data_IF_098275569178
#
_entry.id   IF_098275569178
#
_cell.length_a   1.000
_cell.length_b   1.000
_cell.length_c   1.000
_cell.angle_alpha   90.00
_cell.angle_beta   90.00
_cell.angle_gamma   90.00
#
_symmetry.space_group_name_H-M   'P 1'
#
loop_
_entity.id
_entity.type
_entity.pdbx_description
1 polymer ?
#
# COMPACT_ATOMS: atom_id res chain seq x y z
N UNK A 1 18.32 59.84 4.53
CA UNK A 1 17.31 59.16 4.82
C UNK A 1 17.47 57.86 3.70
N UNK A 2 16.86 58.96 2.81
CA UNK A 2 17.34 57.35 1.79
C UNK A 2 18.41 56.29 1.42
N UNK A 3 19.67 57.30 1.72
CA UNK A 3 20.88 56.49 2.06
C UNK A 3 21.18 55.73 2.83
N UNK A 4 20.78 55.54 3.85
CA UNK A 4 21.19 54.62 4.78
C UNK A 4 19.97 53.90 4.93
N UNK A 5 18.78 53.50 4.17
CA UNK A 5 18.05 52.32 3.47
C UNK A 5 18.41 51.50 2.75
N UNK A 6 19.30 52.03 1.72
CA UNK A 6 19.89 51.02 0.57
C UNK A 6 20.89 50.96 1.14
N UNK A 7 21.91 51.56 2.53
CA UNK A 7 23.04 50.92 3.29
C UNK A 7 22.71 49.46 3.56
N UNK A 8 21.39 49.90 4.73
CA UNK A 8 20.94 48.93 5.63
C UNK A 8 20.57 47.52 4.35
N UNK A 9 19.79 47.39 3.24
CA UNK A 9 19.74 46.96 2.34
C UNK A 9 20.67 45.66 1.56
N UNK A 10 21.88 46.06 1.78
CA UNK A 10 23.03 45.87 1.59
C UNK A 10 23.78 45.12 2.15
N UNK A 11 23.48 45.48 3.71
CA UNK A 11 24.12 44.84 4.35
C UNK A 11 23.12 43.84 5.36
N UNK A 12 22.10 43.48 4.72
CA UNK A 12 20.93 42.05 4.67
C UNK A 12 21.37 41.09 3.44
N UNK A 13 21.75 41.78 2.71
CA UNK A 13 22.05 41.28 1.38
C UNK A 13 23.72 40.49 1.77
N UNK A 14 24.30 40.92 2.16
CA UNK A 14 25.74 39.97 2.55
C UNK A 14 25.34 38.96 3.79
N UNK A 15 24.84 39.55 4.71
CA UNK A 15 24.52 38.63 5.70
C UNK A 15 23.64 37.52 5.55
N UNK A 16 22.31 37.34 4.22
CA UNK A 16 21.68 36.51 3.66
C UNK A 16 23.00 35.07 2.90
N UNK A 17 23.82 36.27 2.05
CA UNK A 17 25.06 35.54 1.10
C UNK A 17 25.94 34.73 1.89
N UNK A 18 26.15 35.08 3.18
CA UNK A 18 26.85 35.01 3.71
C UNK A 18 26.71 33.32 4.60
N UNK A 19 24.96 33.61 5.05
CA UNK A 19 24.51 32.14 5.81
C UNK A 19 24.16 31.10 4.54
N UNK A 20 24.03 31.53 3.24
CA UNK A 20 23.86 30.63 2.10
C UNK A 20 24.99 29.92 2.00
N UNK A 21 26.51 30.75 1.81
CA UNK A 21 27.66 29.90 1.62
C UNK A 21 27.49 28.68 3.18
N UNK A 22 27.23 29.01 3.76
CA UNK A 22 27.54 28.55 5.24
C UNK A 22 26.94 27.07 5.18
N UNK A 23 26.16 27.42 4.65
CA UNK A 23 25.13 25.79 4.41
C UNK A 23 25.34 25.06 3.20
N UNK A 24 25.86 25.74 2.11
CA UNK A 24 26.63 24.89 1.29
C UNK A 24 27.86 24.03 1.55
N UNK A 25 28.66 24.91 2.70
CA UNK A 25 29.49 24.33 3.52
C UNK A 25 29.50 22.91 3.89
N UNK A 26 28.30 23.22 4.76
CA UNK A 26 28.10 22.35 5.64
C UNK A 26 27.54 20.93 4.69
N UNK A 27 27.18 21.24 3.75
CA UNK A 27 26.59 20.02 2.33
C UNK A 27 27.16 19.36 2.30
N UNK A 28 28.35 20.29 1.97
CA UNK A 28 29.74 19.51 0.96
C UNK A 28 30.04 18.66 2.26
N UNK A 29 30.57 19.46 3.25
CA UNK A 29 31.15 18.42 4.73
C UNK A 29 30.12 16.96 5.15
N UNK A 30 29.01 16.96 5.06
CA UNK A 30 27.93 16.06 5.24
C UNK A 30 28.19 14.89 4.18
N UNK A 31 28.20 15.58 2.84
CA UNK A 31 28.34 14.94 1.58
C UNK A 31 29.70 13.82 1.80
N UNK A 32 30.89 14.42 2.17
CA UNK A 32 32.37 13.60 2.38
C UNK A 32 31.54 12.60 3.42
N UNK A 33 31.51 12.86 4.20
CA UNK A 33 31.47 11.93 5.63
C UNK A 33 30.28 10.81 5.34
N UNK A 34 29.71 10.81 4.51
CA UNK A 34 28.92 10.05 3.88
C UNK A 34 29.50 9.00 2.72
N UNK A 35 30.58 9.85 2.30
CA UNK A 35 31.05 8.90 1.26
C UNK A 35 32.09 8.06 1.68
N UNK A 36 32.63 8.67 3.04
CA UNK A 36 33.91 7.76 3.94
C UNK A 36 33.07 6.96 4.60
N UNK A 37 32.00 7.08 4.96
CA UNK A 37 31.02 5.66 5.97
C UNK A 37 31.33 4.86 5.18
N UNK A 38 30.66 5.12 4.00
CA UNK A 38 30.27 4.11 2.68
C UNK A 38 31.65 3.06 2.37
N UNK A 39 32.44 3.60 2.23
CA UNK A 39 33.61 2.96 1.84
C UNK A 39 34.04 2.14 3.06
N UNK A 40 33.99 2.17 4.54
CA UNK A 40 34.69 1.75 5.50
C UNK A 40 33.29 0.24 5.98
N UNK A 41 32.01 0.66 5.30
CA UNK A 41 31.39 -0.42 5.32
C UNK A 41 31.74 -1.66 4.34
N UNK A 42 32.01 -0.57 3.14
CA UNK A 42 32.51 -1.72 1.97
C UNK A 42 33.63 -2.46 2.31
N UNK A 43 34.82 -2.15 2.96
CA UNK A 43 35.86 -2.73 3.29
C UNK A 43 35.83 -3.88 4.56
N UNK A 44 34.91 -3.20 5.38
CA UNK A 44 34.19 -4.95 6.51
C UNK A 44 33.75 -5.60 5.97
N UNK A 45 33.23 -5.73 4.81
CA UNK A 45 32.04 -6.82 4.29
C UNK A 45 33.09 -7.37 2.77
N UNK A 46 34.05 -6.85 2.43
CA UNK A 46 35.48 -7.63 1.71
C UNK A 46 36.17 -8.50 3.02
N UNK A 47 35.93 -8.16 4.06
CA UNK A 47 37.13 -8.83 5.36
C UNK A 47 36.52 -10.34 5.75
N UNK A 48 35.55 -9.56 6.28
CA UNK A 48 34.00 -10.75 6.95
C UNK A 48 33.76 -12.15 5.64
N UNK A 49 34.46 -12.06 4.52
CA UNK A 49 34.35 -13.14 3.12
C UNK A 49 35.30 -13.80 3.30
N UNK A 50 36.39 -13.95 3.94
CA UNK A 50 37.77 -14.36 3.75
C UNK A 50 38.10 -15.80 4.81
N UNK A 51 37.46 -15.48 5.69
CA UNK A 51 37.87 -16.46 7.46
C UNK A 51 35.99 -17.14 7.07
N UNK A 52 35.82 -18.55 6.79
CA UNK A 52 34.49 -19.06 6.64
C UNK A 52 34.50 -20.31 6.00
N UNK A 53 35.83 -21.43 5.64
CA UNK A 53 35.53 -22.56 5.16
C UNK A 53 36.00 -23.81 5.89
N UNK A 54 35.03 -24.02 6.55
CA UNK A 54 34.82 -25.31 7.14
C UNK A 54 33.45 -26.27 7.22
N UNK A 55 33.75 -27.18 6.25
CA UNK A 55 32.38 -28.56 6.56
C UNK A 55 31.50 -28.61 7.35
N UNK A 56 30.17 -28.68 7.35
CA UNK A 56 28.82 -29.66 7.56
C UNK A 56 28.01 -30.06 6.65
N UNK A 57 27.60 -31.23 6.50
CA UNK A 57 26.90 -31.84 5.34
C UNK A 57 25.39 -32.10 5.46
N UNK A 58 24.38 -31.75 4.85
CA UNK A 58 22.92 -32.46 4.59
C UNK A 58 22.28 -31.64 5.59
N UNK A 59 20.59 -31.75 5.02
CA UNK A 59 19.83 -32.49 4.18
C UNK A 59 19.38 -31.21 3.22
N UNK A 60 18.72 -31.75 1.98
CA UNK A 60 17.90 -31.11 0.69
C UNK A 60 17.05 -30.43 0.97
N UNK A 61 17.00 -29.47 1.47
CA UNK A 61 15.30 -28.53 1.60
C UNK A 61 15.09 -27.65 0.38
N UNK A 62 14.23 -27.75 -0.40
CA UNK A 62 13.78 -26.97 -1.94
C UNK A 62 14.49 -25.63 -1.71
N UNK A 63 14.61 -24.72 -2.91
CA UNK A 63 14.82 -23.62 -2.74
C UNK A 63 13.95 -22.60 -2.26
N UNK A 64 13.75 -22.17 -1.44
CA UNK A 64 12.81 -21.39 -1.18
C UNK A 64 11.96 -20.15 -2.60
N UNK A 65 10.70 -20.89 -3.16
CA UNK A 65 10.39 -20.12 -4.49
C UNK A 65 9.84 -18.78 -4.20
N UNK A 66 10.65 -18.04 -5.01
CA UNK A 66 10.93 -16.42 -5.03
C UNK A 66 9.67 -16.53 -6.09
N UNK A 67 8.40 -16.06 -5.27
CA UNK A 67 7.42 -15.43 -5.57
C UNK A 67 7.62 -14.16 -6.01
N UNK A 68 7.14 -14.03 -7.77
CA UNK A 68 7.11 -12.53 -7.67
C UNK A 68 6.05 -12.27 -6.70
N UNK A 69 6.64 -10.48 -6.76
CA UNK A 69 5.49 -9.58 -5.92
C UNK A 69 4.08 -9.84 -6.48
N UNK A 70 2.84 -10.36 -5.97
CA UNK A 70 1.74 -9.93 -6.60
C UNK A 70 1.35 -9.17 -5.78
N UNK A 71 1.55 -8.02 -6.55
CA UNK A 71 0.49 -6.76 -6.51
C UNK A 71 1.43 -5.34 -6.67
N UNK A 72 3.00 -5.68 -7.26
CA UNK A 72 3.62 -4.72 -8.64
C UNK A 72 2.89 -5.15 -9.90
N UNK A 73 2.85 -3.84 -10.35
CA UNK A 73 2.77 -4.16 -12.09
C UNK A 73 3.85 -4.66 -12.64
N UNK A 74 5.20 -5.82 -12.00
CA UNK A 74 5.41 -6.31 -13.27
C UNK A 74 5.84 -7.29 -13.64
N UNK A 75 5.93 -6.81 -14.95
CA UNK A 75 5.58 -7.32 -16.07
C UNK A 75 7.11 -8.33 -16.29
N UNK A 76 6.35 -10.05 -16.16
CA UNK A 76 7.65 -10.89 -16.64
C UNK A 76 8.53 -10.75 -17.59
N UNK A 77 9.82 -10.85 -17.50
CA UNK A 77 10.39 -10.99 -19.07
C UNK A 77 9.68 -11.67 -20.25
N UNK A 78 9.37 -12.71 -19.41
CA UNK A 78 8.28 -13.58 -20.76
C UNK A 78 7.49 -13.29 -20.91
N UNK A 79 6.76 -12.07 -20.88
CA UNK A 79 5.75 -11.32 -21.24
C UNK A 79 5.96 -10.79 -22.34
N UNK A 80 6.99 -10.40 -22.50
CA UNK A 80 7.21 -9.40 -23.78
C UNK A 80 6.64 -10.00 -24.90
N UNK A 81 6.63 -11.30 -25.43
CA UNK A 81 6.27 -11.65 -26.85
C UNK A 81 4.97 -12.55 -26.63
N UNK A 82 3.33 -11.50 -26.46
CA UNK A 82 2.43 -12.04 -26.33
C UNK A 82 1.87 -11.16 -27.81
N UNK A 83 1.81 -11.82 -28.72
CA UNK A 83 1.16 -11.69 -30.03
C UNK A 83 -0.54 -10.96 -29.74
N UNK A 84 -0.41 -10.23 -30.60
CA UNK A 84 -1.92 -9.81 -30.57
C UNK A 84 -3.08 -10.68 -31.24
N UNK A 85 -3.48 -11.55 -30.25
CA UNK A 85 -4.39 -12.55 -30.93
C UNK A 85 -5.68 -11.74 -30.25
N UNK A 86 -6.65 -11.79 -31.55
CA UNK A 86 -8.27 -12.13 -31.54
C UNK A 86 -9.06 -12.34 -30.06
N UNK A 87 -9.19 -11.99 -29.04
CA UNK A 87 -10.46 -11.88 -28.18
C UNK A 87 -11.66 -11.08 -28.89
N UNK A 88 -12.80 -11.70 -29.44
CA UNK A 88 -13.60 -11.30 -30.23
C UNK A 88 -14.51 -9.82 -30.37
N UNK A 89 -14.41 -8.98 -30.96
CA UNK A 89 -14.73 -8.13 -31.49
C UNK A 89 -16.53 -7.72 -31.63
N UNK A 90 -16.71 -6.81 -30.03
CA UNK A 90 -17.41 -6.21 -30.29
C UNK A 90 -17.62 -4.71 -30.90
N UNK A 91 -17.50 -4.88 -32.45
CA UNK A 91 -18.11 -3.50 -33.17
C UNK A 91 -18.73 -2.74 -32.36
N UNK A 92 -18.15 -1.69 -31.53
CA UNK A 92 -18.85 -0.60 -31.47
C UNK A 92 -18.40 0.33 -32.44
N UNK A 93 -18.96 0.69 -33.26
CA UNK A 93 -19.00 2.17 -33.86
C UNK A 93 -18.10 3.31 -32.79
N UNK A 94 -16.80 3.85 -34.41
CA UNK A 94 -15.93 4.45 -33.98
C UNK A 94 -16.13 6.01 -33.65
N UNK A 95 -16.93 6.18 -32.33
CA UNK A 95 -16.95 7.57 -32.10
C UNK A 95 -16.75 8.07 -30.35
N UNK A 96 -16.00 8.94 -30.11
CA UNK A 96 -15.59 9.70 -29.19
C UNK A 96 -15.02 8.83 -28.09
N UNK A 97 -14.03 7.84 -27.96
CA UNK A 97 -13.50 7.28 -26.91
C UNK A 97 -13.17 8.25 -25.73
N UNK A 98 -13.20 8.08 -24.17
CA UNK A 98 -13.57 8.31 -23.19
C UNK A 98 -14.81 10.14 -23.47
N UNK A 99 -15.73 9.77 -23.45
CA UNK A 99 -16.92 10.56 -22.79
C UNK A 99 -17.19 10.69 -21.80
N UNK A 100 -15.72 11.26 -20.90
CA UNK A 100 -15.29 11.49 -19.47
C UNK A 100 -15.60 13.48 -18.84
N UNK A 101 -16.30 13.86 -19.81
CA UNK A 101 -16.07 15.22 -19.79
C UNK A 101 -16.43 16.35 -19.29
N UNK A 102 -16.44 15.39 -17.41
CA UNK A 102 -17.18 15.77 -16.90
C UNK A 102 -16.75 15.36 -15.06
N UNK A 103 -16.26 16.20 -14.00
CA UNK A 103 -16.36 15.72 -13.19
C UNK A 103 -16.98 15.15 -12.15
N UNK A 104 -18.60 14.56 -12.52
CA UNK A 104 -19.32 14.05 -12.14
C UNK A 104 -19.36 13.05 -12.84
N UNK A 105 -18.52 12.11 -14.23
CA UNK A 105 -18.54 11.10 -14.95
C UNK A 105 -17.38 10.65 -13.64
N UNK A 106 -15.68 11.30 -14.29
CA UNK A 106 -14.72 10.44 -12.78
C UNK A 106 -15.64 10.42 -11.47
N UNK A 107 -16.64 10.97 -10.64
CA UNK A 107 -17.09 10.42 -9.51
C UNK A 107 -17.92 9.51 -9.69
N UNK A 108 -19.10 9.48 -10.66
CA UNK A 108 -19.77 8.21 -10.88
C UNK A 108 -18.94 7.06 -10.80
N UNK A 109 -17.76 6.96 -11.81
CA UNK A 109 -17.20 6.02 -12.34
C UNK A 109 -16.47 5.66 -10.84
N UNK A 110 -16.17 6.38 -10.03
CA UNK A 110 -15.13 6.23 -8.34
C UNK A 110 -16.04 5.85 -7.78
N UNK A 111 -17.61 6.12 -7.68
CA UNK A 111 -18.65 5.68 -6.84
C UNK A 111 -19.17 4.23 -7.50
N UNK A 112 -19.53 3.71 -8.68
CA UNK A 112 -19.90 2.72 -9.03
C UNK A 112 -18.67 1.60 -8.94
N UNK A 113 -17.62 1.92 -9.01
CA UNK A 113 -16.81 0.47 -9.34
C UNK A 113 -15.92 0.55 -8.22
N UNK A 114 -16.04 1.15 -7.42
CA UNK A 114 -15.64 1.55 -5.78
C UNK A 114 -16.11 2.18 -4.71
N UNK A 115 -17.06 1.96 -4.70
CA UNK A 115 -17.99 2.28 -3.62
C UNK A 115 -17.65 2.75 -2.12
N UNK A 116 -16.70 1.77 -1.90
CA UNK A 116 -16.37 1.76 -0.07
C UNK A 116 -14.60 2.70 -0.04
N UNK A 117 -13.92 3.25 -1.30
CA UNK A 117 -12.91 4.04 -1.68
C UNK A 117 -13.32 5.55 -1.70
N UNK A 118 -12.24 6.27 -0.62
CA UNK A 118 -12.89 7.84 -1.16
C UNK A 118 -11.51 7.69 -1.70
N UNK A 119 -11.72 9.18 -2.59
CA UNK A 119 -11.10 9.43 -2.92
C UNK A 119 -10.64 10.69 -3.26
N UNK A 120 -9.45 11.43 -2.55
CA UNK A 120 -8.80 13.05 -2.18
C UNK A 120 -9.35 13.59 -3.84
N UNK A 121 -9.51 15.48 -3.81
CA UNK A 121 -10.24 15.74 -4.82
C UNK A 121 -8.82 16.23 -5.74
N UNK A 122 -7.46 16.18 -5.37
CA UNK A 122 -5.84 16.72 -5.85
C UNK A 122 -5.92 14.84 -7.36
N UNK A 123 -6.26 13.94 -6.43
CA UNK A 123 -6.43 12.56 -7.78
C UNK A 123 -7.47 12.73 -8.90
N UNK A 124 -8.75 13.13 -8.28
CA UNK A 124 -9.51 13.52 -9.54
C UNK A 124 -9.16 14.49 -10.83
N UNK A 125 -8.50 15.85 -10.19
CA UNK A 125 -7.93 16.97 -10.95
C UNK A 125 -6.83 16.25 -11.76
N UNK A 126 -6.39 15.23 -11.31
CA UNK A 126 -4.90 15.02 -12.37
C UNK A 126 -5.23 13.96 -13.11
N UNK A 127 -6.47 12.91 -12.99
CA UNK A 127 -7.13 12.13 -13.69
C UNK A 127 -7.55 13.08 -15.22
N UNK A 128 -8.56 14.46 -14.79
CA UNK A 128 -8.44 15.49 -15.67
C UNK A 128 -7.45 16.02 -16.49
N UNK A 129 -6.37 15.75 -15.84
CA UNK A 129 -4.92 16.20 -16.22
C UNK A 129 -4.75 15.66 -17.36
N UNK A 130 -5.06 14.21 -17.13
CA UNK A 130 -4.30 13.19 -18.05
C UNK A 130 -5.26 12.86 -18.92
N UNK A 131 -6.84 12.97 -19.16
CA UNK A 131 -7.64 12.42 -19.77
C UNK A 131 -7.55 13.41 -20.59
N UNK A 132 -7.35 14.79 -20.37
CA UNK A 132 -7.07 16.17 -21.19
C UNK A 132 -5.72 15.52 -22.25
N UNK A 133 -4.95 14.76 -21.65
CA UNK A 133 -3.72 14.79 -22.83
C UNK A 133 -3.79 13.31 -23.47
N UNK A 134 -4.49 12.74 -22.98
CA UNK A 134 -5.04 11.39 -23.48
C UNK A 134 -6.43 11.29 -24.96
N UNK A 135 -7.17 12.49 -24.73
CA UNK A 135 -8.24 12.71 -25.67
C UNK A 135 -7.96 12.53 -27.28
N UNK A 136 -6.83 12.87 -27.59
CA UNK A 136 -6.28 12.81 -28.93
C UNK A 136 -5.52 11.90 -29.26
N UNK A 137 -5.45 10.14 -28.73
CA UNK A 137 -4.81 9.41 -28.59
C UNK A 137 -5.62 8.01 -28.63
N UNK A 138 -5.56 7.22 -29.97
CA UNK A 138 -6.80 6.05 -29.72
C UNK A 138 -6.52 5.08 -28.83
N UNK A 139 -7.66 4.55 -28.03
CA UNK A 139 -7.62 3.51 -27.39
C UNK A 139 -8.29 2.77 -28.32
N UNK A 140 -9.14 2.42 -29.10
CA UNK A 140 -9.65 1.59 -29.79
C UNK A 140 -10.01 0.26 -29.35
N UNK A 141 -10.89 -0.35 -29.32
CA UNK A 141 -11.23 -2.16 -28.46
C UNK A 141 -10.43 -1.99 -27.40
N UNK A 142 -10.01 -0.84 -26.85
CA UNK A 142 -10.16 -0.79 -25.30
C UNK A 142 -10.87 -0.48 -24.67
N UNK A 143 -11.39 -1.45 -23.81
CA UNK A 143 -12.67 -0.82 -22.06
C UNK A 143 -12.33 0.36 -21.63
N UNK A 144 -13.12 0.99 -21.95
CA UNK A 144 -12.85 2.48 -21.10
C UNK A 144 -13.16 2.26 -19.61
N UNK A 145 -13.50 1.53 -18.69
CA UNK A 145 -13.13 0.86 -17.54
C UNK A 145 -11.80 0.59 -17.18
N UNK A 146 -11.13 -0.16 -18.10
CA UNK A 146 -9.40 -0.48 -18.33
C UNK A 146 -8.84 1.10 -17.69
N UNK A 147 -9.09 1.80 -18.57
CA UNK A 147 -8.02 3.46 -18.95
C UNK A 147 -8.62 4.01 -17.80
N UNK A 148 -9.68 4.02 -17.14
CA UNK A 148 -10.31 4.49 -15.86
C UNK A 148 -9.46 4.17 -14.57
N UNK A 149 -9.56 3.03 -14.63
CA UNK A 149 -8.69 2.08 -13.60
C UNK A 149 -7.43 2.38 -12.94
N UNK A 150 -6.74 2.47 -14.73
CA UNK A 150 -5.42 2.63 -15.03
C UNK A 150 -5.02 3.69 -14.19
N UNK A 151 -6.09 4.93 -15.14
CA UNK A 151 -5.96 6.29 -14.49
C UNK A 151 -5.49 6.75 -12.89
N UNK A 152 -6.72 6.10 -12.27
CA UNK A 152 -6.53 6.40 -10.69
C UNK A 152 -5.77 5.66 -10.62
N UNK A 153 -5.16 4.56 -10.54
CA UNK A 153 -3.93 3.82 -9.88
C UNK A 153 -2.59 4.78 -10.79
N UNK A 154 -2.74 5.27 -11.39
CA UNK A 154 -1.16 6.26 -11.91
C UNK A 154 -1.73 7.59 -11.21
N UNK A 155 -2.51 7.72 -11.04
CA UNK A 155 -3.02 9.40 -10.47
C UNK A 155 -2.59 8.93 -9.05
N UNK A 156 -3.00 8.24 -8.52
CA UNK A 156 -2.70 7.90 -7.13
C UNK A 156 -1.23 8.02 -6.70
N UNK A 157 -0.67 7.34 -6.76
CA UNK A 157 0.89 7.05 -7.56
C UNK A 157 1.70 8.25 -7.56
N UNK A 158 1.32 9.31 -8.53
CA UNK A 158 1.65 11.22 -8.61
C UNK A 158 1.44 11.99 -7.65
N UNK A 159 0.49 11.27 -6.77
CA UNK A 159 -0.70 12.11 -5.77
C UNK A 159 0.10 11.77 -4.39
N UNK A 160 1.16 10.77 -4.03
CA UNK A 160 1.74 10.04 -2.89
C UNK A 160 0.75 9.69 -1.91
N UNK A 161 -0.44 9.09 -2.68
CA UNK A 161 -2.27 8.91 -1.97
C UNK A 161 -2.06 7.29 -2.70
N UNK A 162 -1.28 6.12 -2.82
CA UNK A 162 -1.46 5.17 -3.44
C UNK A 162 -2.59 4.78 -3.33
N UNK A 163 -3.21 3.88 -4.15
CA UNK A 163 -4.26 2.67 -4.03
C UNK A 163 -3.53 1.23 -4.44
N UNK A 164 -3.64 0.14 -4.28
CA UNK A 164 -3.28 -1.23 -4.58
C UNK A 164 -3.94 -1.65 -5.66
N UNK A 165 -3.23 -2.63 -6.26
CA UNK A 165 -3.71 -2.99 -7.66
C UNK A 165 -4.76 -4.14 -7.24
N UNK A 166 -4.50 -4.73 -5.60
CA UNK A 166 -5.80 -5.35 -5.38
C UNK A 166 -6.97 -4.58 -5.17
N UNK A 167 -7.18 -2.94 -4.49
CA UNK A 167 -8.14 -2.45 -4.27
C UNK A 167 -8.95 -1.92 -5.48
N UNK A 168 -7.99 -1.75 -6.66
CA UNK A 168 -8.65 -0.84 -7.55
C UNK A 168 -9.10 -2.16 -9.05
N UNK A 169 -8.44 -3.67 -8.41
CA UNK A 169 -9.34 -4.56 -9.56
C UNK A 169 -10.53 -4.73 -10.19
N UNK A 170 -10.69 -3.98 -11.39
CA UNK A 170 -11.95 -4.68 -11.67
C UNK A 170 -12.63 -6.06 -12.07
N UNK A 171 -13.57 -6.54 -11.90
CA UNK A 171 -14.09 -8.20 -11.74
C UNK A 171 -13.91 -8.66 -12.96
N UNK A 172 -13.56 -8.00 -14.36
CA UNK A 172 -13.61 -8.62 -15.49
C UNK A 172 -12.22 -8.74 -16.38
N UNK A 173 -11.14 -7.69 -15.49
CA UNK A 173 -10.08 -7.46 -16.21
C UNK A 173 -8.61 -8.31 -15.29
N UNK A 174 -8.48 -9.03 -16.61
CA UNK A 174 -7.25 -9.39 -16.08
C UNK A 174 -5.69 -8.66 -15.86
N UNK A 175 -4.89 -9.09 -15.21
CA UNK A 175 -3.79 -8.36 -14.64
C UNK A 175 -2.91 -8.14 -15.49
N UNK A 176 -2.52 -8.87 -16.27
CA UNK A 176 -1.49 -8.55 -17.45
C UNK A 176 -2.35 -7.35 -18.17
N UNK A 177 -3.56 -7.10 -18.77
CA UNK A 177 -4.39 -6.39 -19.33
C UNK A 177 -4.28 -5.15 -18.74
N UNK A 178 -4.35 -5.09 -17.73
CA UNK A 178 -3.89 -4.07 -16.54
C UNK A 178 -2.79 -3.22 -16.88
N UNK A 179 -1.97 -4.32 -16.13
CA UNK A 179 0.02 -3.40 -16.40
C UNK A 179 0.21 -3.30 -17.78
N UNK A 180 -0.60 -3.95 -18.73
CA UNK A 180 0.02 -3.57 -20.17
C UNK A 180 -0.30 -2.08 -20.90
N UNK A 181 -1.62 -2.05 -19.76
CA UNK A 181 -2.49 -0.25 -20.07
C UNK A 181 -1.84 0.65 -19.32
N UNK A 182 -1.41 0.63 -18.15
CA UNK A 182 -0.43 1.30 -17.26
C UNK A 182 0.83 1.31 -18.11
N UNK A 183 1.50 0.82 -18.34
CA UNK A 183 2.93 0.97 -19.52
C UNK A 183 2.47 1.66 -20.61
N UNK A 184 1.16 1.34 -21.66
CA UNK A 184 0.81 2.45 -23.03
C UNK A 184 0.45 3.81 -21.96
N UNK A 185 -0.24 3.69 -20.60
CA UNK A 185 -0.41 5.31 -20.61
C UNK A 185 0.66 6.04 -20.18
N UNK A 186 1.17 5.01 -19.14
CA UNK A 186 2.77 6.13 -18.46
C UNK A 186 3.92 6.52 -19.78
N UNK A 187 4.07 5.49 -20.60
CA UNK A 187 4.97 5.55 -21.33
C UNK A 187 4.34 7.34 -22.69
N UNK A 188 2.69 7.57 -22.87
CA UNK A 188 2.50 8.37 -23.14
C UNK A 188 2.09 9.60 -22.78
N UNK A 189 1.92 9.26 -21.07
CA UNK A 189 2.17 10.81 -20.67
C UNK A 189 3.39 11.06 -20.86
N UNK A 190 4.81 10.44 -20.38
CA UNK A 190 5.71 10.74 -20.37
C UNK A 190 6.28 11.50 -22.10
N UNK A 191 6.02 10.94 -22.70
CA UNK A 191 5.79 11.43 -24.11
C UNK A 191 5.58 13.09 -24.34
N UNK A 192 4.34 12.93 -23.99
CA UNK A 192 3.57 14.14 -23.76
C UNK A 192 4.31 15.34 -22.40
N UNK A 193 5.06 15.26 -21.39
CA UNK A 193 6.05 15.82 -20.75
C UNK A 193 5.35 16.01 -19.35
N UNK A 194 4.71 15.02 -19.20
CA UNK A 194 4.45 14.23 -17.56
C UNK A 194 5.06 13.26 -17.17
N UNK A 195 5.94 13.72 -16.14
CA UNK A 195 6.82 13.19 -15.86
C UNK A 195 6.31 11.94 -15.06
N UNK A 196 6.23 10.78 -15.54
CA UNK A 196 5.67 9.29 -13.85
C UNK A 196 7.10 8.62 -14.11
N UNK A 197 6.96 8.70 -13.23
CA UNK A 197 8.23 7.72 -12.37
C UNK A 197 7.39 6.45 -11.68
N UNK A 198 7.82 5.47 -12.21
CA UNK A 198 7.55 4.23 -11.69
C UNK A 198 7.79 3.85 -10.09
N UNK A 199 6.59 4.43 -9.38
CA UNK A 199 7.13 4.88 -7.74
C UNK A 199 6.26 3.21 -7.35
N UNK A 200 7.40 2.94 -6.56
CA UNK A 200 7.32 1.35 -5.60
C UNK A 200 6.31 2.08 -4.52
N UNK A 201 5.07 1.16 -3.86
CA UNK A 201 4.07 1.42 -2.85
C UNK A 201 5.32 1.43 -1.85
N UNK A 202 5.26 2.01 -0.81
CA UNK A 202 5.76 2.08 0.75
C UNK A 202 4.80 2.01 1.53
N UNK A 203 4.97 1.00 2.79
CA UNK A 203 3.89 1.05 3.76
C UNK A 203 3.16 2.23 4.36
N UNK A 204 4.17 2.91 4.37
CA UNK A 204 4.17 4.68 4.93
C UNK A 204 2.97 4.97 4.65
N UNK A 205 3.10 5.07 2.91
CA UNK A 205 2.16 5.84 2.33
C UNK A 205 0.59 4.78 2.34
N UNK A 206 0.53 3.81 2.20
CA UNK A 206 -0.72 3.19 2.85
C UNK A 206 -1.73 3.09 4.00
N UNK A 207 -0.49 3.29 5.09
CA UNK A 207 -0.71 3.68 6.62
C UNK A 207 -1.28 5.15 6.65
N UNK A 208 -1.10 6.07 6.13
CA UNK A 208 -1.15 7.42 6.04
C UNK A 208 -2.92 7.35 5.42
N UNK A 209 -3.41 6.51 4.81
CA UNK A 209 -4.56 6.16 4.21
C UNK A 209 -5.53 5.82 5.06
N UNK A 210 -5.23 4.24 5.75
CA UNK A 210 -5.86 3.46 6.90
C UNK A 210 -5.92 4.33 7.92
N UNK A 211 -4.82 5.39 7.97
CA UNK A 211 -5.24 6.00 9.51
C UNK A 211 -6.25 7.07 9.76
N UNK A 212 -6.65 7.78 8.43
CA UNK A 212 -7.45 8.19 8.29
C UNK A 212 -8.68 7.20 8.44
N UNK A 213 -9.10 6.37 7.74
CA UNK A 213 -10.27 5.82 7.15
C UNK A 213 -10.66 5.22 8.80
N UNK A 214 -9.57 4.97 9.48
CA UNK A 214 -9.85 4.12 10.75
C UNK A 214 -10.09 5.36 11.98
N UNK A 215 -9.64 6.76 11.68
CA UNK A 215 -9.43 8.02 12.98
C UNK A 215 -8.72 7.60 14.03
N UNK A 216 -7.18 7.26 13.86
CA UNK A 216 -6.46 7.35 14.03
C UNK A 216 -5.83 8.47 14.88
N UNK A 217 -5.95 8.21 16.26
CA UNK A 217 -5.22 9.73 17.19
C UNK A 217 -3.68 10.29 16.95
N UNK A 218 -3.01 10.96 17.01
CA UNK A 218 -2.02 11.59 16.61
C UNK A 218 -1.01 10.82 16.68
N UNK A 219 -0.69 10.42 18.19
CA UNK A 219 -0.11 8.98 19.21
C UNK A 219 -0.30 8.03 17.94
N UNK A 220 -1.29 7.87 18.05
CA UNK A 220 -1.61 6.40 17.47
C UNK A 220 -1.20 6.61 15.71
N UNK A 221 -0.97 7.43 15.32
CA UNK A 221 -0.36 7.54 13.27
C UNK A 221 1.29 7.87 14.07
N UNK A 222 1.61 8.52 14.23
CA UNK A 222 2.80 8.59 14.85
C UNK A 222 3.85 7.26 15.03
N UNK A 223 3.31 6.49 16.06
CA UNK A 223 3.78 5.36 16.42
C UNK A 223 3.64 4.14 14.92
N UNK A 224 2.79 3.97 14.33
CA UNK A 224 2.53 3.63 13.26
C UNK A 224 3.22 3.51 11.86
N UNK A 225 3.43 4.97 12.00
CA UNK A 225 4.65 5.52 10.77
C UNK A 225 5.90 5.01 11.68
N UNK A 226 6.53 5.73 12.48
CA UNK A 226 7.90 5.36 12.82
C UNK A 226 8.15 4.26 12.97
N UNK A 227 6.98 3.09 13.35
CA UNK A 227 7.03 1.83 12.86
C UNK A 227 7.39 1.03 11.33
N UNK A 228 6.69 1.61 10.42
CA UNK A 228 6.73 1.77 9.06
C UNK A 228 8.41 2.38 8.47
N UNK A 229 8.43 2.87 9.04
CA UNK A 229 9.97 3.89 8.69
C UNK A 229 10.59 2.68 9.09
N UNK A 230 11.04 2.11 10.44
CA UNK A 230 11.67 1.02 11.14
C UNK A 230 11.54 0.07 10.18
N UNK A 231 10.21 -0.42 9.67
CA UNK A 231 10.07 -1.55 8.37
C UNK A 231 11.35 -1.60 7.03
N UNK A 232 11.65 -0.33 6.77
CA UNK A 232 12.30 -0.57 5.30
C UNK A 232 13.48 -0.54 5.80
N UNK A 233 13.65 -0.17 7.13
CA UNK A 233 15.62 -0.60 7.25
C UNK A 233 16.29 -1.94 7.34
N UNK A 234 14.68 -2.70 7.61
CA UNK A 234 14.85 -4.21 8.06
C UNK A 234 14.57 -5.02 6.70
N UNK A 235 14.17 -4.75 5.76
CA UNK A 235 14.63 -5.30 4.47
C UNK A 235 13.69 -6.72 4.16
N UNK A 236 12.55 -6.44 4.85
CA UNK A 236 11.46 -7.51 4.50
C UNK A 236 11.03 -7.69 3.23
N UNK A 237 11.10 -8.81 2.83
CA UNK A 237 10.37 -9.21 2.11
C UNK A 237 8.83 -9.42 1.31
N UNK A 238 8.02 -8.71 2.38
CA UNK A 238 6.82 -8.66 2.81
C UNK A 238 5.99 -7.76 1.76
N UNK A 239 4.94 -8.01 1.38
CA UNK A 239 4.40 -6.87 0.46
C UNK A 239 3.74 -5.27 0.87
N UNK A 240 3.72 -4.38 0.59
CA UNK A 240 3.69 -3.15 1.53
C UNK A 240 2.65 -3.56 2.67
N UNK A 241 0.81 -3.79 1.57
CA UNK A 241 -0.09 -3.83 1.81
C UNK A 241 0.08 -4.74 3.22
N UNK A 242 0.75 -5.86 3.22
CA UNK A 242 0.73 -6.96 3.97
C UNK A 242 1.67 -6.15 5.31
N UNK A 243 2.73 -6.27 5.53
CA UNK A 243 3.35 -5.01 6.37
C UNK A 243 2.49 -3.52 6.57
N UNK A 244 1.75 -3.46 5.76
CA UNK A 244 1.12 -2.15 6.34
C UNK A 244 0.05 -2.30 7.27
N UNK A 245 -0.78 -3.06 6.76
CA UNK A 245 -2.01 -3.83 7.74
C UNK A 245 -1.63 -4.78 8.79
N UNK A 246 -0.57 -5.51 9.13
CA UNK A 246 0.22 -6.45 10.57
C UNK A 246 0.37 -4.79 11.57
N UNK A 247 1.40 -3.68 10.78
CA UNK A 247 1.58 -2.14 11.33
C UNK A 247 0.61 -1.65 11.61
N UNK A 248 -0.50 -1.30 11.36
CA UNK A 248 -1.78 -1.17 11.94
C UNK A 248 -2.39 -1.62 13.15
N UNK A 249 -2.62 -3.08 13.08
CA UNK A 249 -3.18 -4.31 14.07
C UNK A 249 -2.35 -3.71 15.10
N UNK A 250 -1.09 -4.03 15.22
CA UNK A 250 0.09 -4.41 16.21
C UNK A 250 0.49 -2.51 16.59
N UNK A 251 0.20 -1.67 16.09
CA UNK A 251 0.05 -0.49 16.88
C UNK A 251 -1.78 0.42 17.74
N UNK A 252 -2.03 -0.15 16.98
CA UNK A 252 -3.82 -0.06 17.86
C UNK A 252 -4.04 -1.12 18.66
N UNK A 253 -3.16 -1.95 19.03
CA UNK A 253 -3.05 -2.99 20.02
C UNK A 253 -3.46 -2.66 21.57
N UNK A 254 -2.87 -1.63 21.57
CA UNK A 254 -3.25 -0.27 22.88
C UNK A 254 -4.51 0.45 22.99
N UNK A 255 -5.31 0.55 21.87
CA UNK A 255 -6.33 0.86 22.02
C UNK A 255 -7.41 0.14 22.80
N UNK A 256 -8.72 1.32 23.42
CA UNK A 256 -9.81 0.56 23.81
C UNK A 256 -11.06 1.34 22.94
N UNK A 257 -12.15 0.31 22.36
CA UNK A 257 -11.41 -1.09 21.76
C UNK A 257 -10.32 -0.96 20.88
N UNK A 258 -9.58 -2.10 20.50
CA UNK A 258 -8.42 -2.35 19.53
C UNK A 258 -9.34 -2.56 18.26
N UNK A 259 -8.23 -2.19 16.96
CA UNK A 259 -8.71 -2.51 15.78
C UNK A 259 -8.57 -3.97 15.53
N UNK A 260 -9.98 -4.72 15.85
CA UNK A 260 -10.03 -6.03 15.35
C UNK A 260 -9.11 -6.60 13.86
N UNK A 261 -8.59 -7.41 13.54
CA UNK A 261 -8.25 -8.48 12.45
C UNK A 261 -9.16 -8.34 11.66
N UNK A 262 -10.42 -8.47 11.64
CA UNK A 262 -11.62 -8.71 10.82
C UNK A 262 -11.69 -7.55 10.24
N UNK A 263 -11.90 -5.88 10.47
CA UNK A 263 -11.71 -4.28 10.44
C UNK A 263 -10.92 -4.56 9.20
N UNK A 264 -9.64 -4.53 9.73
CA UNK A 264 -8.41 -4.57 8.80
C UNK A 264 -8.47 -5.41 7.81
N UNK A 265 -9.02 -6.60 7.46
CA UNK A 265 -9.18 -7.66 6.38
C UNK A 265 -9.94 -6.48 4.79
N UNK A 266 -11.25 -6.09 6.24
CA UNK A 266 -12.25 -5.41 5.31
C UNK A 266 -11.87 -4.10 4.49
N UNK A 267 -11.37 -3.46 5.37
CA UNK A 267 -10.64 -2.44 4.44
C UNK A 267 -8.82 -2.08 3.51
N UNK A 268 -8.24 -3.11 4.01
CA UNK A 268 -6.94 -3.76 3.06
C UNK A 268 -7.31 -4.98 1.85
N UNK A 269 -7.98 -5.50 1.84
CA UNK A 269 -7.97 -6.42 1.33
C UNK A 269 -7.43 -7.90 1.71
N UNK A 270 -6.51 -7.27 2.41
CA UNK A 270 -5.79 -8.48 2.46
C UNK A 270 -5.70 -9.75 3.74
N UNK A 271 -5.68 -10.93 3.74
CA UNK A 271 -6.48 -12.07 3.97
C UNK A 271 -6.11 -12.12 5.68
N UNK A 272 -6.89 -12.56 6.45
CA UNK A 272 -6.53 -12.83 7.52
C UNK A 272 -4.83 -13.44 8.14
N UNK A 273 -5.14 -14.63 7.13
CA UNK A 273 -4.00 -15.47 7.58
C UNK A 273 -2.64 -15.31 7.36
N UNK A 274 -2.67 -14.40 5.83
CA UNK A 274 -1.34 -13.43 5.38
C UNK A 274 -0.93 -12.48 6.58
N UNK A 275 -1.96 -11.80 7.56
CA UNK A 275 -1.56 -10.52 8.30
C UNK A 275 -1.38 -11.16 9.48
N UNK A 276 -1.74 -12.51 10.13
CA UNK A 276 -1.22 -13.38 11.03
C UNK A 276 0.42 -13.93 11.15
N UNK A 277 0.69 -14.23 9.76
CA UNK A 277 1.77 -14.53 10.09
C UNK A 277 2.80 -12.94 9.69
N UNK A 278 2.15 -12.24 8.97
CA UNK A 278 3.28 -10.88 8.63
C UNK A 278 3.02 -10.50 10.38
N UNK A 279 1.82 -10.47 11.00
CA UNK A 279 2.16 -9.41 12.38
C UNK A 279 2.87 -10.99 13.22
N UNK A 280 3.20 -11.90 13.32
CA UNK A 280 3.96 -12.86 13.73
C UNK A 280 5.29 -12.51 13.43
N UNK A 281 6.04 -12.61 12.30
CA UNK A 281 7.14 -12.14 11.84
C UNK A 281 7.74 -10.54 12.35
N UNK A 282 7.11 -9.49 11.60
CA UNK A 282 7.09 -8.15 13.02
C UNK A 282 7.55 -8.21 14.25
N UNK A 283 6.32 -9.23 15.07
CA UNK A 283 6.90 -9.18 16.47
C UNK A 283 8.07 -10.22 17.03
N UNK A 284 8.16 -10.85 16.19
CA UNK A 284 9.31 -12.14 16.40
C UNK A 284 10.74 -11.45 15.97
N UNK A 285 10.67 -10.80 15.28
CA UNK A 285 12.12 -9.84 14.76
C UNK A 285 12.53 -8.99 15.43
N UNK A 286 11.09 -8.14 15.70
CA UNK A 286 11.50 -6.05 16.33
C UNK A 286 10.77 -5.94 16.90
N UNK A 287 9.99 -6.31 17.85
CA UNK A 287 9.21 -5.86 18.84
C UNK A 287 9.28 -4.44 19.19
N UNK A 288 10.58 -4.45 19.83
CA UNK A 288 10.96 -3.11 20.88
C UNK A 288 12.09 -2.01 19.74
N UNK A 289 12.22 -2.69 18.65
CA UNK A 289 12.85 -1.61 17.59
C UNK A 289 11.31 -0.69 16.70
N UNK A 290 10.36 -1.26 16.25
CA UNK A 290 9.38 -0.90 15.71
C UNK A 290 8.76 -0.28 16.53
N UNK A 291 8.32 -0.41 17.73
CA UNK A 291 7.86 0.32 18.83
C UNK A 291 8.71 0.30 20.17
N UNK A 292 9.54 1.39 19.92
CA UNK A 292 10.66 2.32 20.85
C UNK A 292 9.31 2.44 22.04
N UNK A 293 9.61 1.34 23.62
CA UNK A 293 8.43 1.83 24.86
C UNK A 293 8.19 3.30 24.28
N UNK A 294 6.89 4.15 25.30
CA UNK A 294 6.68 4.65 25.71
C UNK A 294 6.80 4.21 27.29
N UNK A 295 7.31 5.13 27.91
CA UNK A 295 8.39 4.94 29.00
C UNK A 295 7.46 4.28 30.48
N UNK A 296 5.95 4.00 30.08
CA UNK A 296 5.22 3.10 31.13
C UNK A 296 4.46 1.52 30.31
N UNK A 297 5.17 0.74 31.17
CA UNK A 297 4.77 -0.37 31.47
C UNK A 297 5.29 -1.58 30.74
N UNK A 298 5.72 -2.20 31.07
CA UNK A 298 6.14 -3.81 30.75
C UNK A 298 4.96 -4.67 31.27
N UNK A 299 4.88 -5.84 30.41
CA UNK A 299 3.93 -6.70 31.02
C UNK A 299 2.45 -6.33 30.33
N UNK A 300 2.46 -7.28 29.26
CA UNK A 300 1.17 -8.13 28.59
C UNK A 300 2.01 -9.31 28.15
N UNK A 301 2.22 -9.95 28.77
CA UNK A 301 2.46 -11.60 28.41
C UNK A 301 1.30 -12.70 27.90
N UNK A 302 1.17 -13.14 26.97
CA UNK A 302 0.59 -14.21 26.64
C UNK A 302 -1.14 -14.09 27.07
N UNK A 303 -1.70 -14.16 26.15
CA UNK A 303 -3.37 -13.95 25.93
C UNK A 303 -3.52 -15.03 24.95
N UNK A 304 -3.52 -16.29 24.87
CA UNK A 304 -4.28 -16.96 23.33
C UNK A 304 -5.14 -17.43 23.79
N UNK A 305 -6.40 -16.38 23.37
CA UNK A 305 -7.65 -17.19 24.19
C UNK A 305 -8.12 -18.14 22.24
N UNK A 306 -7.88 -19.42 23.07
CA UNK A 306 -8.25 -20.56 22.15
C UNK A 306 -9.71 -20.53 22.53
N UNK A 307 -10.42 -20.30 21.43
CA UNK A 307 -12.14 -20.47 21.04
C UNK A 307 -12.27 -21.41 20.33
N UNK A 308 -12.41 -23.02 20.85
CA UNK A 308 -12.59 -24.29 20.34
C UNK A 308 -14.11 -24.15 21.07
N UNK A 309 -14.91 -24.84 19.83
CA UNK A 309 -15.91 -25.90 20.56
C UNK A 309 -17.12 -25.12 20.97
N UNK A 310 -18.14 -24.79 21.05
CA UNK A 310 -19.18 -24.79 21.04
C UNK A 310 -20.59 -25.70 19.93
N UNK A 311 -19.79 -27.05 19.52
CA UNK A 311 -21.04 -27.87 18.73
C UNK A 311 -22.12 -28.29 19.95
N UNK A 312 -23.01 -27.57 20.35
CA UNK A 312 -24.55 -28.25 21.08
C UNK A 312 -25.62 -29.53 20.17
N UNK A 313 -25.09 -30.68 20.34
CA UNK A 313 -25.52 -31.42 20.06
C UNK A 313 -27.31 -31.52 20.55
N UNK A 314 -28.61 -32.00 20.19
CA UNK A 314 -29.36 -32.14 20.67
C UNK A 314 -30.11 -32.98 20.22
N UNK A 315 -30.10 -33.73 21.41
CA UNK A 315 -30.98 -35.65 21.22
C UNK A 315 -30.06 -36.12 23.08
N UNK A 316 -31.46 -36.86 23.75
CA UNK A 316 -32.25 -37.74 23.36
C UNK A 316 -32.81 -37.41 24.83
N UNK A 317 -34.16 -37.10 25.60
CA UNK A 317 -35.59 -37.66 25.08
C UNK A 317 -36.06 -38.71 26.44
N UNK A 318 -37.83 -39.04 25.72
CA UNK A 318 -38.47 -39.53 26.57
C UNK A 318 -38.94 -38.99 27.81
N UNK A 319 -39.99 -39.51 28.60
CA UNK A 319 -40.99 -39.88 28.05
C UNK A 319 -42.51 -40.04 28.74
N UNK A 320 -43.65 -40.16 28.06
CA UNK A 320 -44.68 -41.09 29.00
C UNK A 320 -45.48 -40.27 30.58
N UNK A 321 -46.96 -40.07 29.97
CA UNK A 321 -48.14 -40.18 30.85
C UNK A 321 -48.58 -39.58 31.58
N UNK A 322 -49.77 -39.26 31.62
CA UNK A 322 -51.27 -40.00 31.35
C UNK A 322 -52.49 -38.86 31.92
N UNK A 323 -53.14 -39.11 30.87
CA UNK A 323 -54.94 -38.63 31.20
C UNK A 323 -55.50 -37.49 31.58
N UNK A 324 -56.87 -36.99 31.29
CA UNK A 324 -57.94 -37.29 31.28
C UNK A 324 -58.28 -35.95 30.79
N UNK A 325 -60.17 -36.02 30.10
CA UNK A 325 -60.53 -36.63 29.14
C UNK A 325 -62.18 -35.88 29.22
N UNK A 326 -63.10 -36.22 28.78
CA UNK A 326 -64.36 -35.46 28.18
C UNK A 326 -64.07 -33.82 27.31
N UNK A 327 -64.95 -33.61 26.48
CA UNK A 327 -66.16 -34.32 25.85
C UNK A 327 -67.24 -33.14 24.85
N UNK A 328 -68.02 -33.89 24.29
CA UNK A 328 -69.59 -33.02 23.48
C UNK A 328 -68.78 -31.75 22.60
N UNK A 329 -69.53 -32.29 21.50
CA UNK A 329 -70.73 -31.84 20.88
C UNK A 329 -70.51 -30.46 20.37
N UNK A 330 -71.43 -29.88 19.57
CA UNK A 330 -71.67 -30.07 18.35
C UNK A 330 -71.64 -29.13 16.75
N UNK A 331 -72.18 -29.61 15.88
CA UNK A 331 -72.27 -28.76 14.76
C UNK A 331 -71.05 -28.08 14.32
#
# INVERSE_FOLDING_TARGET
MERALKEKAIEEEMERASKEKAIEEEMERASKEKATESKEKEEAIKSKAKEGSTSSSSPKSSPPQHFPPEGECVLNEEDKEIPEQDDEVLEQDGEEILNLNGEDAIQQFMDTHYPMLIFPQNIKETIRGYLGILRNISFAGVNDDLVMGVLIYISSLDRDSPYTFKELRLKNIKDSKFCSMKNKIVKVLNENGIKIEDKSIKPIQLLRRYARQFGLTNEGRDRIFTAADNTETLGLSEHPDSIAAALLVLGTETKIPPITMQQVSNATNVNIGTRRRVKKMLHDLHRGSLFPEDGAGAEVAGAEAEVAGAETEVQVGAGAGEKEGAGEEEH
#
